data_IF_666133195755
#
_entry.id   IF_666133195755
#
_cell.length_a   1.000
_cell.length_b   1.000
_cell.length_c   1.000
_cell.angle_alpha   90.00
_cell.angle_beta   90.00
_cell.angle_gamma   90.00
#
_symmetry.space_group_name_H-M   'P 1'
#
loop_
_entity.id
_entity.type
_entity.pdbx_description
1 polymer ?
#
# COMPACT_ATOMS: atom_id res chain seq x y z
N UNK A 1 14.78 -20.60 5.37
CA UNK A 1 14.69 -19.28 5.24
C UNK A 1 14.02 -19.85 4.08
N UNK A 2 12.43 -18.65 4.40
CA UNK A 2 11.17 -18.24 4.15
C UNK A 2 11.65 -17.13 3.59
N UNK A 3 11.44 -15.96 4.17
CA UNK A 3 11.73 -14.54 4.20
C UNK A 3 12.95 -14.03 4.72
N UNK A 4 13.48 -13.14 3.49
CA UNK A 4 14.57 -12.04 4.14
C UNK A 4 14.49 -11.00 3.70
N UNK A 5 15.15 -9.88 4.69
CA UNK A 5 14.96 -8.33 4.27
C UNK A 5 15.93 -7.82 5.00
N UNK A 6 16.62 -7.05 4.33
CA UNK A 6 17.86 -6.00 4.56
C UNK A 6 17.06 -4.42 4.79
N UNK A 7 17.16 -3.81 6.09
CA UNK A 7 16.70 -2.21 6.55
C UNK A 7 17.21 -1.62 5.17
N UNK A 8 16.48 -0.82 4.64
CA UNK A 8 16.90 0.22 3.87
C UNK A 8 17.55 1.23 3.96
N UNK A 9 17.62 1.71 5.65
CA UNK A 9 18.09 3.06 6.13
C UNK A 9 18.95 2.72 7.29
N UNK A 10 19.60 1.08 7.99
CA UNK A 10 20.23 0.75 8.43
C UNK A 10 21.17 -0.76 8.24
N UNK A 11 22.88 0.24 7.62
CA UNK A 11 23.21 -0.86 7.31
C UNK A 11 23.72 -2.10 8.20
N UNK A 12 23.90 -3.36 7.77
CA UNK A 12 24.35 -4.45 8.45
C UNK A 12 22.83 -4.79 9.08
N UNK A 13 21.52 -4.31 9.00
CA UNK A 13 20.38 -4.80 10.01
C UNK A 13 19.59 -5.55 8.78
N UNK A 14 19.81 -7.11 9.57
CA UNK A 14 18.93 -7.99 8.28
C UNK A 14 18.20 -8.64 9.11
N UNK A 15 17.23 -9.16 8.63
CA UNK A 15 15.92 -9.83 9.04
C UNK A 15 15.72 -11.50 8.61
N UNK A 16 15.65 -12.36 9.47
CA UNK A 16 15.26 -13.44 8.38
C UNK A 16 14.24 -14.21 9.08
N UNK A 17 13.04 -15.07 8.38
CA UNK A 17 12.05 -15.87 8.99
C UNK A 17 12.32 -17.35 8.15
N UNK A 18 11.71 -17.88 8.62
CA UNK A 18 11.57 -19.45 8.70
C UNK A 18 10.03 -19.95 8.16
N UNK A 19 9.80 -20.94 8.10
CA UNK A 19 8.68 -21.96 7.60
C UNK A 19 7.86 -22.27 9.19
N UNK A 20 8.83 -22.73 10.13
CA UNK A 20 8.85 -22.85 11.25
C UNK A 20 8.46 -22.31 12.53
N UNK A 21 8.61 -20.84 12.21
CA UNK A 21 8.41 -19.67 13.22
C UNK A 21 9.38 -18.84 13.75
N UNK A 22 10.33 -19.17 12.96
CA UNK A 22 11.92 -18.66 13.77
C UNK A 22 12.16 -16.90 13.25
N UNK A 23 11.89 -15.98 14.05
CA UNK A 23 12.42 -14.92 13.28
C UNK A 23 13.82 -14.59 14.04
N UNK A 24 14.71 -14.03 12.76
CA UNK A 24 16.04 -13.61 13.66
C UNK A 24 16.77 -12.08 13.03
N UNK A 25 17.67 -11.19 13.44
CA UNK A 25 17.79 -10.62 13.47
C UNK A 25 19.27 -10.29 13.55
N UNK A 26 20.24 -9.78 12.79
CA UNK A 26 21.43 -9.29 12.55
C UNK A 26 21.34 -7.97 13.05
N UNK A 27 22.85 -7.32 13.16
CA UNK A 27 23.22 -6.03 12.84
C UNK A 27 24.04 -5.36 12.84
N UNK A 28 25.33 -6.24 12.40
CA UNK A 28 26.45 -6.50 11.85
C UNK A 28 26.99 -7.41 10.76
N UNK A 29 26.10 -7.28 9.53
CA UNK A 29 26.12 -8.06 8.20
C UNK A 29 26.19 -9.44 8.54
N UNK A 30 25.27 -10.19 9.57
CA UNK A 30 25.49 -11.23 9.52
C UNK A 30 26.52 -12.37 10.66
N UNK A 31 26.85 -11.68 11.19
CA UNK A 31 28.56 -11.56 11.85
C UNK A 31 27.45 -12.65 13.16
N UNK A 32 26.42 -12.11 13.93
CA UNK A 32 25.60 -12.34 14.96
C UNK A 32 24.20 -12.27 14.79
N UNK A 33 23.29 -13.34 15.34
CA UNK A 33 22.31 -13.70 14.92
C UNK A 33 21.52 -13.47 16.27
N UNK A 34 20.31 -12.81 16.41
CA UNK A 34 19.74 -12.91 17.31
C UNK A 34 18.16 -13.49 17.42
N UNK A 35 17.75 -14.37 18.23
CA UNK A 35 16.67 -14.88 18.06
C UNK A 35 15.68 -14.13 18.60
N UNK A 36 14.58 -13.37 17.71
CA UNK A 36 13.73 -12.32 18.15
C UNK A 36 11.96 -12.57 17.61
N UNK A 37 11.76 -13.67 17.88
CA UNK A 37 10.85 -14.81 17.70
C UNK A 37 9.50 -14.20 18.33
N UNK A 38 8.15 -13.40 17.91
CA UNK A 38 7.03 -13.06 18.80
C UNK A 38 6.25 -14.06 19.61
N UNK A 39 5.41 -13.64 20.21
CA UNK A 39 5.03 -14.72 20.83
C UNK A 39 3.64 -15.29 19.92
N UNK A 40 3.96 -16.32 18.99
CA UNK A 40 2.88 -16.90 18.01
C UNK A 40 2.98 -18.46 18.07
N UNK A 41 1.76 -18.97 17.86
CA UNK A 41 1.80 -20.44 18.03
C UNK A 41 2.85 -20.90 16.88
N UNK A 42 3.00 -22.23 17.55
CA UNK A 42 4.21 -23.13 16.68
C UNK A 42 3.74 -23.62 15.43
N UNK A 43 5.07 -23.57 14.77
CA UNK A 43 4.29 -23.81 13.08
C UNK A 43 4.30 -22.90 12.49
N UNK A 44 4.16 -21.60 12.72
CA UNK A 44 3.77 -20.65 11.90
C UNK A 44 4.78 -20.26 10.98
N UNK A 45 4.21 -20.06 9.81
CA UNK A 45 4.97 -19.84 8.42
C UNK A 45 5.40 -17.86 8.31
N UNK A 46 6.81 -17.67 8.79
CA UNK A 46 7.00 -16.34 8.34
C UNK A 46 6.92 -16.12 6.85
N UNK A 47 5.88 -15.89 6.19
CA UNK A 47 5.98 -15.49 4.90
C UNK A 47 6.41 -14.11 4.36
N UNK A 48 6.40 -13.23 5.09
CA UNK A 48 6.81 -12.00 4.88
C UNK A 48 7.69 -10.96 5.84
N UNK A 49 8.55 -10.44 5.92
CA UNK A 49 9.47 -9.51 6.67
C UNK A 49 9.75 -8.20 5.62
N UNK A 50 8.81 -6.73 6.43
CA UNK A 50 8.99 -5.89 5.79
C UNK A 50 9.68 -4.78 6.53
N UNK A 51 11.25 -4.56 6.39
CA UNK A 51 11.83 -3.56 7.04
C UNK A 51 11.55 -2.36 6.68
N UNK A 52 11.20 -1.34 7.75
CA UNK A 52 11.04 0.02 7.61
C UNK A 52 11.88 0.68 7.10
N UNK A 53 11.19 0.65 6.07
CA UNK A 53 11.82 2.44 4.86
C UNK A 53 12.12 4.07 5.74
N UNK A 54 11.36 4.11 7.09
CA UNK A 54 11.61 4.88 7.71
C UNK A 54 12.57 4.88 9.10
N UNK A 55 12.53 3.88 9.78
CA UNK A 55 13.24 3.24 11.06
C UNK A 55 13.62 2.18 11.21
N UNK A 56 15.15 1.84 11.29
CA UNK A 56 16.08 0.73 11.56
C UNK A 56 15.61 -0.20 12.17
N UNK A 57 14.86 0.10 13.34
CA UNK A 57 14.62 -0.85 14.35
C UNK A 57 13.47 -0.97 14.26
N UNK A 58 12.39 -0.71 13.14
CA UNK A 58 10.85 -1.03 12.59
C UNK A 58 10.93 -1.92 12.28
N UNK A 59 9.94 -3.19 12.35
CA UNK A 59 10.14 -4.14 11.04
C UNK A 59 8.21 -4.56 11.37
N UNK A 60 7.59 -5.09 9.90
CA UNK A 60 6.65 -5.64 10.34
C UNK A 60 6.70 -7.18 9.73
N UNK A 61 5.99 -8.47 9.92
CA UNK A 61 6.08 -10.07 9.62
C UNK A 61 4.25 -9.85 9.23
N UNK A 62 4.37 -10.58 8.28
CA UNK A 62 3.27 -11.25 7.64
C UNK A 62 3.03 -12.41 8.12
N UNK A 63 2.08 -13.47 8.67
CA UNK A 63 2.41 -14.79 9.22
C UNK A 63 1.07 -15.44 8.99
N UNK A 64 1.63 -16.88 8.22
CA UNK A 64 0.58 -17.27 7.65
C UNK A 64 0.74 -18.48 8.46
N UNK A 65 -0.62 -19.43 8.10
CA UNK A 65 -0.89 -20.78 9.34
C UNK A 65 -2.29 -21.35 8.69
N UNK A 66 -2.40 -20.88 7.49
CA UNK A 66 -3.61 -21.62 6.35
C UNK A 66 -3.28 -22.86 6.58
N UNK A 67 -1.99 -23.39 6.52
CA UNK A 67 -1.93 -25.18 6.17
C UNK A 67 -2.09 -26.18 7.69
N UNK A 68 -2.54 -25.53 8.45
CA UNK A 68 -2.40 -25.58 9.83
C UNK A 68 -4.21 -25.57 10.09
N UNK A 69 -5.06 -25.30 9.27
CA UNK A 69 -6.37 -25.19 9.50
C UNK A 69 -6.59 -23.87 9.99
N UNK A 70 -5.50 -22.76 10.31
CA UNK A 70 -5.89 -21.39 10.88
C UNK A 70 -5.69 -19.87 10.22
N UNK A 71 -7.12 -20.07 9.83
CA UNK A 71 -7.42 -18.84 8.87
C UNK A 71 -7.30 -17.44 9.32
N UNK A 72 -6.72 -17.54 10.25
CA UNK A 72 -6.77 -15.96 11.01
C UNK A 72 -5.56 -15.35 10.86
N UNK A 73 -5.76 -13.31 10.70
CA UNK A 73 -4.78 -13.00 9.93
C UNK A 73 -4.01 -12.42 11.37
N UNK A 74 -2.70 -12.70 10.93
CA UNK A 74 -1.21 -12.84 11.54
C UNK A 74 -0.64 -11.54 11.12
N UNK A 75 0.07 -10.06 11.74
CA UNK A 75 0.32 -9.35 11.37
C UNK A 75 1.16 -8.65 12.59
N UNK A 76 2.43 -9.08 12.61
CA UNK A 76 3.62 -8.24 13.98
C UNK A 76 4.15 -7.06 13.49
N UNK A 77 4.09 -6.31 14.19
CA UNK A 77 4.79 -5.09 14.46
C UNK A 77 6.15 -4.75 15.73
N UNK A 78 7.64 -4.80 15.27
CA UNK A 78 8.34 -4.48 16.47
C UNK A 78 8.87 -2.47 15.97
N UNK A 79 9.32 -2.51 17.09
CA UNK A 79 10.08 -0.84 16.69
C UNK A 79 11.15 -1.03 17.82
N UNK A 80 12.00 -2.25 18.00
CA UNK A 80 12.66 -1.65 19.10
C UNK A 80 14.00 -3.24 18.65
N UNK A 81 13.92 -3.31 17.31
CA UNK A 81 14.61 -4.80 16.57
C UNK A 81 14.52 -5.74 17.26
N UNK A 82 12.82 -5.90 17.02
CA UNK A 82 11.79 -6.96 17.57
C UNK A 82 12.59 -8.23 19.00
N UNK A 83 12.17 -7.26 20.09
CA UNK A 83 12.50 -7.49 21.58
C UNK A 83 11.06 -7.29 22.03
N UNK A 84 10.71 -6.65 21.52
CA UNK A 84 9.04 -6.59 21.41
C UNK A 84 7.86 -6.74 20.39
N UNK A 85 6.85 -7.29 20.34
CA UNK A 85 5.65 -7.38 18.90
C UNK A 85 4.52 -6.85 19.77
N UNK A 86 3.95 -6.31 18.61
CA UNK A 86 2.28 -5.97 19.19
C UNK A 86 1.89 -6.29 17.91
N UNK A 87 0.62 -7.32 17.97
CA UNK A 87 -0.32 -7.60 16.83
C UNK A 87 -0.85 -6.20 16.39
N UNK A 88 -1.02 -6.25 15.08
CA UNK A 88 -1.69 -4.93 14.15
C UNK A 88 -2.82 -5.61 13.37
N UNK A 89 -3.81 -6.51 13.49
CA UNK A 89 -4.59 -7.01 12.73
C UNK A 89 -6.07 -6.33 13.05
N UNK A 90 -6.23 -5.53 13.88
CA UNK A 90 -7.74 -5.07 14.12
C UNK A 90 -8.35 -4.39 12.63
N UNK A 91 -9.45 -5.09 12.79
CA UNK A 91 -10.56 -4.95 11.25
C UNK A 91 -9.97 -5.80 10.32
N UNK A 92 -9.31 -6.26 10.36
CA UNK A 92 -8.96 -7.89 9.16
C UNK A 92 -9.98 -8.97 9.69
N UNK A 93 -11.15 -8.89 8.72
CA UNK A 93 -11.96 -10.15 9.16
C UNK A 93 -11.05 -11.18 9.18
N UNK A 94 -11.37 -12.59 10.40
CA UNK A 94 -11.51 -13.77 10.51
C UNK A 94 -11.67 -14.69 8.69
N UNK A 95 -10.85 -15.58 8.74
CA UNK A 95 -10.47 -16.12 7.21
C UNK A 95 -9.61 -15.31 5.87
N UNK A 96 -9.33 -14.15 6.45
CA UNK A 96 -8.58 -13.23 5.34
C UNK A 96 -7.18 -13.02 6.28
N UNK A 97 -6.59 -14.09 5.98
CA UNK A 97 -4.90 -14.63 6.12
C UNK A 97 -4.33 -13.81 5.04
N UNK A 98 -2.71 -13.89 5.82
CA UNK A 98 -2.44 -12.48 5.35
C UNK A 98 -0.81 -12.88 4.82
N UNK A 99 -0.27 -12.91 3.78
CA UNK A 99 0.84 -13.03 2.85
C UNK A 99 1.80 -11.95 3.27
N UNK A 100 1.26 -11.13 2.76
CA UNK A 100 2.32 -9.56 2.87
C UNK A 100 1.83 -8.56 3.49
N UNK A 101 2.62 -7.81 4.06
CA UNK A 101 2.63 -6.54 4.36
C UNK A 101 3.65 -5.56 4.21
N UNK A 102 3.11 -3.99 3.89
CA UNK A 102 4.52 -3.50 3.18
C UNK A 102 3.97 -1.63 3.63
N UNK A 103 4.93 -1.53 4.34
CA UNK A 103 4.78 0.20 4.50
C UNK A 103 5.19 1.04 3.55
N UNK A 104 3.90 1.97 3.24
CA UNK A 104 4.73 3.11 2.30
C UNK A 104 6.13 3.89 2.42
N UNK A 105 6.59 4.11 1.38
CA UNK A 105 8.43 4.48 1.59
C UNK A 105 8.36 6.26 1.76
N UNK A 106 6.88 6.93 1.35
CA UNK A 106 6.87 8.72 1.31
C UNK A 106 5.96 8.96 2.98
N UNK A 107 4.58 7.97 3.36
CA UNK A 107 4.16 7.97 4.46
C UNK A 107 4.69 7.13 5.85
N UNK A 108 5.16 7.29 6.28
CA UNK A 108 5.03 6.54 7.75
C UNK A 108 3.23 6.17 8.20
N UNK A 109 3.24 4.77 8.71
CA UNK A 109 2.06 4.68 9.02
C UNK A 109 1.08 4.44 8.51
N UNK A 110 1.31 4.27 7.04
CA UNK A 110 0.62 3.79 6.12
C UNK A 110 0.94 2.46 5.14
N UNK A 111 0.03 1.70 5.49
CA UNK A 111 0.38 0.10 5.17
C UNK A 111 -0.41 -0.29 4.56
N UNK A 112 0.13 -1.25 3.97
CA UNK A 112 -0.75 -2.21 2.83
C UNK A 112 -0.60 -3.41 3.33
N UNK A 113 -2.02 -4.49 3.13
CA UNK A 113 -1.84 -5.57 3.58
C UNK A 113 -2.20 -6.70 2.42
N UNK A 114 -1.96 -7.52 1.99
CA UNK A 114 -1.92 -8.61 0.74
C UNK A 114 -2.80 -9.84 1.11
N UNK A 115 -3.89 -10.32 1.30
CA UNK A 115 -4.64 -11.57 1.97
C UNK A 115 -5.07 -12.48 1.11
N UNK A 116 -5.95 -13.29 1.48
CA UNK A 116 -6.43 -14.29 0.52
C UNK A 116 -7.91 -13.82 0.13
N UNK A 117 -8.49 -12.87 0.31
CA UNK A 117 -9.50 -12.25 0.15
C UNK A 117 -9.44 -10.65 -0.65
N UNK A 118 -8.23 -10.34 -0.63
CA UNK A 118 -7.87 -8.91 -1.21
C UNK A 118 -6.98 -8.39 -0.08
N UNK A 119 -6.96 -7.02 -0.76
CA UNK A 119 -5.81 -5.54 -0.12
C UNK A 119 -6.32 -5.04 0.88
N UNK A 120 -5.99 -4.65 1.78
CA UNK A 120 -6.32 -3.85 2.77
C UNK A 120 -5.33 -2.83 3.23
N UNK A 121 -6.14 -1.45 3.41
CA UNK A 121 -5.18 -0.33 3.82
C UNK A 121 -5.28 -0.04 5.34
N UNK A 122 -4.16 0.14 5.85
CA UNK A 122 -4.30 1.26 7.48
C UNK A 122 -3.29 2.47 7.30
N UNK A 123 -4.27 3.45 7.63
CA UNK A 123 -3.76 5.16 7.60
C UNK A 123 -3.54 5.66 8.99
N UNK A 124 -3.16 4.39 9.98
CA UNK A 124 -2.93 4.70 11.26
C UNK A 124 -1.83 3.71 11.87
N UNK A 125 -1.06 2.72 10.82
CA UNK A 125 0.09 2.57 11.72
C UNK A 125 0.10 0.88 12.21
N UNK A 126 -1.39 0.46 11.43
CA UNK A 126 -1.95 -1.13 11.75
C UNK A 126 -2.97 -1.35 12.74
N UNK A 127 -3.52 -0.04 13.56
CA UNK A 127 -4.03 0.05 14.59
C UNK A 127 -5.60 -0.13 14.03
N UNK A 128 -6.01 0.40 12.78
CA UNK A 128 -7.44 -0.42 12.08
C UNK A 128 -7.12 -0.41 10.80
N UNK A 129 -7.58 -1.32 9.81
CA UNK A 129 -7.31 -1.66 8.60
C UNK A 129 -8.78 -1.43 8.06
N UNK A 130 -9.03 -1.24 6.79
CA UNK A 130 -10.07 -1.26 6.05
C UNK A 130 -9.84 -1.64 4.57
N UNK A 131 -10.82 -2.15 3.59
CA UNK A 131 -10.87 -3.09 2.36
C UNK A 131 -9.98 -2.02 1.42
N UNK A 132 -8.89 -2.25 0.77
CA UNK A 132 -8.98 -1.10 -0.56
C UNK A 132 -8.99 -2.20 -1.82
N UNK A 133 -10.55 -2.19 -2.01
CA UNK A 133 -10.75 -3.06 -3.28
C UNK A 133 -10.98 -2.85 -4.33
N UNK A 134 -11.75 -1.58 -4.92
CA UNK A 134 -11.80 -1.21 -6.10
C UNK A 134 -12.73 -1.91 -6.59
N UNK A 135 -11.90 -2.05 -8.19
CA UNK A 135 -12.22 -2.92 -9.24
C UNK A 135 -11.60 -4.52 -8.92
N UNK A 136 -10.19 -4.44 -8.02
CA UNK A 136 -9.85 -5.94 -7.93
C UNK A 136 -10.71 -6.83 -7.50
N UNK A 137 -10.71 -7.80 -8.22
CA UNK A 137 -11.52 -8.80 -7.88
C UNK A 137 -10.96 -9.63 -6.39
N UNK A 138 -12.08 -10.09 -5.93
CA UNK A 138 -11.92 -11.18 -4.65
C UNK A 138 -11.11 -12.11 -4.92
N UNK A 139 -9.59 -12.17 -4.65
CA UNK A 139 -8.38 -13.16 -4.90
C UNK A 139 -7.35 -13.32 -4.05
N UNK A 140 -6.97 -13.79 -3.96
CA UNK A 140 -5.52 -14.31 -3.23
C UNK A 140 -4.26 -13.19 -3.76
N UNK A 141 -4.05 -12.62 -2.61
CA UNK A 141 -2.91 -11.58 -3.22
C UNK A 141 -1.61 -12.00 -2.07
N UNK A 142 -0.82 -12.56 -3.00
CA UNK A 142 0.85 -13.02 -2.01
C UNK A 142 1.57 -11.85 -1.69
N UNK A 143 1.56 -10.91 -2.77
CA UNK A 143 2.66 -9.75 -2.66
C UNK A 143 2.18 -8.79 -3.60
N UNK A 144 2.77 -7.98 -2.78
CA UNK A 144 2.53 -6.39 -3.13
C UNK A 144 3.54 -5.39 -2.87
N UNK A 145 4.04 -4.60 -3.61
CA UNK A 145 4.87 -3.19 -3.59
C UNK A 145 4.85 -2.08 -4.23
N UNK A 146 4.67 -1.14 -3.40
CA UNK A 146 5.14 0.11 -3.85
C UNK A 146 6.45 0.38 -4.71
N UNK A 147 5.83 1.00 -5.78
CA UNK A 147 6.75 1.63 -6.62
C UNK A 147 6.49 3.20 -7.13
N UNK A 148 7.36 3.99 -6.63
CA UNK A 148 7.54 5.57 -6.80
C UNK A 148 6.18 6.00 -6.06
N UNK A 149 4.71 6.17 -7.23
CA UNK A 149 3.52 6.65 -6.61
C UNK A 149 2.09 5.21 -7.05
N UNK A 150 2.72 3.96 -7.77
CA UNK A 150 1.85 2.93 -7.97
C UNK A 150 2.58 1.95 -6.93
N UNK A 151 1.16 1.32 -6.27
CA UNK A 151 0.90 0.29 -5.88
C UNK A 151 0.84 -1.30 -6.46
N UNK A 152 1.74 -2.02 -7.11
CA UNK A 152 1.81 -3.37 -7.41
C UNK A 152 1.32 -4.40 -6.71
N UNK A 153 0.32 -5.47 -7.16
CA UNK A 153 0.11 -5.85 -6.64
C UNK A 153 -0.06 -7.69 -7.22
N UNK A 154 0.48 -8.56 -6.97
CA UNK A 154 0.43 -9.84 -7.06
C UNK A 154 -0.26 -10.69 -7.10
N UNK A 155 -0.93 -11.12 -7.64
CA UNK A 155 -2.17 -12.28 -7.37
C UNK A 155 -2.12 -13.50 -7.69
N UNK A 156 -2.71 -14.48 -6.90
CA UNK A 156 -2.81 -15.86 -7.17
C UNK A 156 -4.00 -16.35 -8.49
N UNK A 157 -3.23 -16.58 -9.60
CA UNK A 157 -3.98 -17.04 -11.16
C UNK A 157 -5.20 -16.01 -11.68
N UNK A 158 -4.93 -14.46 -11.45
CA UNK A 158 -5.50 -13.11 -12.05
C UNK A 158 -4.67 -12.42 -12.37
N UNK A 159 -3.18 -12.67 -12.86
CA UNK A 159 -2.13 -11.59 -13.59
C UNK A 159 -1.69 -10.65 -11.93
N UNK A 160 -0.93 -9.78 -12.33
CA UNK A 160 -0.39 -8.58 -11.78
C UNK A 160 -1.60 -7.32 -12.02
N UNK A 161 -2.10 -6.60 -11.06
CA UNK A 161 -2.82 -5.11 -10.48
C UNK A 161 -1.66 -4.16 -10.28
N UNK A 162 -1.98 -3.30 -11.13
CA UNK A 162 -2.15 -1.88 -10.36
C UNK A 162 -3.32 -0.80 -9.69
N UNK A 163 -2.69 -0.30 -8.89
CA UNK A 163 -3.45 0.80 -7.99
C UNK A 163 -2.33 1.53 -8.40
N UNK A 164 -2.67 3.06 -9.60
CA UNK A 164 -2.03 3.70 -10.29
C UNK A 164 -2.11 4.77 -9.10
N UNK A 165 -1.42 5.61 -8.88
CA UNK A 165 -1.14 7.25 -7.92
C UNK A 165 -2.11 6.93 -6.24
N UNK A 166 -1.25 6.63 -5.56
CA UNK A 166 -0.90 6.68 -3.96
C UNK A 166 -1.42 7.75 -3.67
N UNK A 167 -0.93 8.96 -3.93
CA UNK A 167 -0.73 10.05 -3.75
C UNK A 167 -2.11 10.71 -3.20
N UNK A 168 -3.49 10.26 -3.16
CA UNK A 168 -4.55 10.67 -2.47
C UNK A 168 -4.68 9.81 -1.40
N UNK A 169 -4.15 8.13 -1.51
CA UNK A 169 -4.21 7.89 -0.01
C UNK A 169 -3.23 8.57 0.84
N UNK A 170 -2.17 8.65 0.43
CA UNK A 170 -1.07 9.74 1.41
C UNK A 170 -0.98 10.78 1.87
N UNK A 171 -2.25 11.35 1.31
CA UNK A 171 -3.18 12.85 1.95
C UNK A 171 -4.06 12.29 2.71
N UNK A 172 -4.70 11.81 2.68
CA UNK A 172 -5.93 11.37 3.72
C UNK A 172 -5.46 11.20 5.02
N UNK A 173 -5.52 12.23 6.20
CA UNK A 173 -5.16 12.39 7.43
C UNK A 173 -6.87 11.80 8.15
N UNK A 174 -6.40 11.57 9.38
CA UNK A 174 -7.50 11.06 10.66
C UNK A 174 -8.45 12.45 10.54
N UNK A 175 -7.70 13.78 10.08
CA UNK A 175 -8.93 14.75 10.28
C UNK A 175 -9.84 14.71 9.12
N UNK A 176 -9.47 14.25 7.52
CA UNK A 176 -10.19 14.14 6.56
C UNK A 176 -11.61 14.09 6.30
N UNK A 177 -11.75 13.01 7.51
CA UNK A 177 -13.58 12.92 7.70
C UNK A 177 -14.41 13.96 8.23
N UNK A 178 -13.41 15.36 8.61
CA UNK A 178 -14.17 16.59 8.82
C UNK A 178 -14.56 17.21 7.59
N UNK A 179 -13.62 17.59 6.51
CA UNK A 179 -13.69 18.23 5.58
C UNK A 179 -15.17 17.71 4.56
N UNK A 180 -15.84 18.94 4.09
CA UNK A 180 -17.07 18.25 3.15
C UNK A 180 -16.34 17.91 1.55
N UNK A 181 -15.08 18.79 1.18
CA UNK A 181 -14.37 18.53 0.25
C UNK A 181 -12.83 18.54 0.33
N UNK A 182 -12.43 17.93 -0.35
CA UNK A 182 -10.91 17.94 -0.40
C UNK A 182 -10.16 17.69 -1.96
N UNK A 183 -9.46 19.12 -2.47
CA UNK A 183 -8.90 18.92 -3.56
C UNK A 183 -7.09 18.38 -2.86
N UNK A 184 -7.02 17.36 -3.94
CA UNK A 184 -5.98 16.23 -3.64
C UNK A 184 -4.63 16.89 -4.53
N UNK A 185 -3.41 17.41 -3.43
CA UNK A 185 -2.46 17.94 -4.45
C UNK A 185 -2.18 16.93 -5.48
N UNK A 186 -2.45 17.06 -6.77
CA UNK A 186 -1.66 15.85 -7.69
C UNK A 186 -0.41 15.78 -7.68
N UNK A 187 0.31 14.60 -8.63
CA UNK A 187 1.21 14.14 -8.77
C UNK A 187 1.68 15.02 -9.64
N UNK A 188 3.45 14.97 -9.74
CA UNK A 188 3.94 15.74 -10.82
C UNK A 188 3.53 14.64 -12.18
N UNK A 189 2.83 15.40 -13.19
CA UNK A 189 2.74 15.08 -14.42
C UNK A 189 3.00 15.00 -15.46
N UNK A 190 3.69 13.57 -16.08
CA UNK A 190 4.90 13.27 -16.54
C UNK A 190 3.93 13.69 -18.22
N UNK A 191 4.75 14.33 -19.31
CA UNK A 191 4.38 14.44 -20.36
C UNK A 191 5.09 12.80 -21.53
N UNK A 192 4.78 12.16 -21.90
CA UNK A 192 5.31 11.18 -22.34
C UNK A 192 4.68 11.41 -23.80
N UNK A 193 5.39 11.12 -24.77
CA UNK A 193 4.93 10.63 -26.15
C UNK A 193 5.70 9.00 -26.17
N UNK A 194 4.20 8.52 -26.45
CA UNK A 194 4.38 7.07 -26.82
C UNK A 194 4.15 6.89 -28.13
N UNK A 195 4.75 5.90 -29.08
CA UNK A 195 4.53 5.02 -30.22
C UNK A 195 2.76 5.03 -30.59
N UNK A 196 2.38 5.74 -31.73
CA UNK A 196 0.96 5.27 -31.90
C UNK A 196 0.49 4.25 -31.94
N UNK A 197 1.44 3.02 -32.31
CA UNK A 197 1.31 1.40 -32.88
C UNK A 197 2.07 0.83 -31.67
N UNK A 198 1.28 0.02 -30.80
CA UNK A 198 1.68 -0.73 -30.11
C UNK A 198 0.90 -2.54 -30.69
N UNK A 199 1.67 -3.30 -30.77
CA UNK A 199 1.69 -4.43 -31.18
C UNK A 199 1.11 -5.34 -29.93
N UNK A 200 -0.65 -5.32 -30.11
CA UNK A 200 -1.49 -5.85 -29.23
C UNK A 200 -1.53 -7.31 -29.12
N UNK A 201 -0.98 -7.78 -30.25
CA UNK A 201 -0.98 -9.43 -30.30
C UNK A 201 -0.35 -9.90 -28.61
N UNK A 202 0.25 -9.51 -28.40
CA UNK A 202 0.49 -9.59 -26.75
C UNK A 202 -0.51 -9.43 -25.19
N UNK A 203 -0.28 -9.54 -24.80
CA UNK A 203 -1.17 -9.10 -23.50
C UNK A 203 -0.43 -7.74 -22.92
N UNK A 204 -1.36 -6.56 -23.33
CA UNK A 204 -0.84 -4.85 -22.33
C UNK A 204 -1.43 -4.42 -21.38
N UNK A 205 -1.07 -3.72 -20.85
CA UNK A 205 -2.19 -3.15 -20.13
C UNK A 205 -2.42 -1.66 -20.46
N UNK A 206 -2.92 -0.99 -20.48
CA UNK A 206 -3.08 0.59 -20.59
C UNK A 206 -2.33 1.26 -19.88
N UNK A 207 -1.65 2.54 -20.76
CA UNK A 207 -1.29 3.56 -19.89
C UNK A 207 -1.69 4.90 -19.37
N UNK A 208 -1.48 5.24 -18.40
CA UNK A 208 -2.28 6.18 -17.65
C UNK A 208 -2.89 7.11 -18.22
N UNK A 209 -3.60 7.97 -18.15
CA UNK A 209 -4.30 9.05 -19.16
C UNK A 209 -3.51 9.99 -19.19
N UNK A 210 -3.01 10.69 -20.17
CA UNK A 210 -2.02 11.83 -20.48
C UNK A 210 -2.81 12.78 -19.72
N UNK A 211 -1.32 13.60 -19.21
CA UNK A 211 -1.29 14.67 -18.60
C UNK A 211 -1.57 15.21 -17.20
N UNK A 212 -2.64 15.93 -16.47
CA UNK A 212 -2.12 16.11 -14.96
C UNK A 212 -3.37 15.00 -14.32
N UNK A 213 -3.47 14.51 -13.39
CA UNK A 213 -4.57 13.43 -12.82
C UNK A 213 -4.87 14.71 -11.64
N UNK A 214 -5.88 14.50 -10.90
CA UNK A 214 -6.65 15.88 -10.12
C UNK A 214 -7.63 15.09 -9.78
N UNK A 215 -7.37 14.97 -8.75
CA UNK A 215 -7.98 14.14 -7.83
C UNK A 215 -8.89 14.54 -6.76
N UNK A 216 -10.00 14.39 -6.03
CA UNK A 216 -11.55 14.98 -5.47
C UNK A 216 -12.16 14.16 -4.34
N UNK A 217 -11.88 14.43 -3.27
CA UNK A 217 -13.37 14.08 -2.74
C UNK A 217 -14.49 15.09 -2.40
N UNK A 218 -15.58 14.36 -2.31
CA UNK A 218 -16.81 14.96 -1.59
C UNK A 218 -17.04 13.99 -0.65
N UNK A 219 -17.52 14.45 0.44
CA UNK A 219 -18.04 13.85 1.57
C UNK A 219 -19.37 13.83 1.43
N UNK A 220 -20.62 14.58 0.79
CA UNK A 220 -22.18 14.88 0.26
C UNK A 220 -21.95 14.90 -1.57
N UNK A 221 -22.36 14.09 -1.99
CA UNK A 221 -22.38 14.36 -3.73
C UNK A 221 -23.30 16.17 -3.70
N UNK A 222 -22.22 17.30 -4.27
CA UNK A 222 -22.40 18.67 -4.75
C UNK A 222 -23.90 18.69 -5.47
N UNK A 223 -24.62 19.37 -4.19
CA UNK A 223 -25.98 20.02 -5.15
C UNK A 223 -25.94 21.23 -6.20
N UNK A 224 -24.95 22.06 -6.33
CA UNK A 224 -24.56 22.85 -6.33
C UNK A 224 -23.24 22.73 -7.52
N UNK A 225 -23.41 24.03 -8.44
CA UNK A 225 -22.12 23.82 -8.99
C UNK A 225 -20.66 23.70 -8.79
N UNK A 226 -20.23 22.60 -8.83
CA UNK A 226 -18.40 22.78 -8.65
C UNK A 226 -17.85 23.13 -9.78
N UNK A 227 -16.68 23.90 -9.68
CA UNK A 227 -15.84 24.48 -10.48
C UNK A 227 -14.29 23.92 -10.11
N UNK A 228 -13.58 23.69 -11.06
CA UNK A 228 -11.95 24.02 -10.94
C UNK A 228 -11.12 24.78 -11.72
N UNK A 229 -10.59 25.65 -11.54
CA UNK A 229 -9.81 26.59 -11.76
C UNK A 229 -8.41 26.09 -11.86
N UNK A 230 -7.80 25.86 -13.00
CA UNK A 230 -6.19 25.56 -12.82
C UNK A 230 -5.54 27.19 -13.57
N UNK A 231 -4.34 27.19 -12.25
CA UNK A 231 -3.82 29.21 -12.19
C UNK A 231 -2.45 28.42 -13.11
N UNK A 232 -2.09 29.80 -13.44
CA UNK A 232 -0.41 30.30 -13.47
C UNK A 232 0.23 30.44 -12.23
N UNK A 233 1.63 30.44 -11.91
CA UNK A 233 2.16 31.52 -11.27
C UNK A 233 1.89 32.90 -10.61
N UNK A 234 1.27 33.09 -11.59
CA UNK A 234 0.62 34.86 -11.42
C UNK A 234 -0.62 34.78 -10.60
N UNK A 235 -1.54 33.55 -10.68
CA UNK A 235 -2.46 33.37 -10.10
C UNK A 235 -3.81 33.85 -10.95
N UNK A 236 -3.23 33.64 -12.86
CA UNK A 236 -4.11 34.06 -13.68
C UNK A 236 -4.91 32.53 -14.15
N UNK A 237 -6.02 32.23 -14.59
CA UNK A 237 -7.03 31.21 -14.91
C UNK A 237 -6.34 30.91 -16.17
N UNK A 238 -5.77 29.55 -16.78
CA UNK A 238 -5.17 28.97 -17.79
C UNK A 238 -6.34 28.40 -18.23
N UNK A 239 -7.03 27.58 -17.49
CA UNK A 239 -8.35 26.71 -17.45
C UNK A 239 -9.43 26.17 -15.89
N UNK A 240 -10.42 26.60 -16.98
CA UNK A 240 -11.54 26.68 -15.93
C UNK A 240 -12.29 25.31 -16.38
N UNK A 241 -12.46 24.42 -16.02
CA UNK A 241 -14.34 23.27 -15.29
C UNK A 241 -15.00 23.65 -14.93
N UNK A 242 -16.56 23.31 -14.99
CA UNK A 242 -17.35 23.30 -14.38
C UNK A 242 -18.14 22.04 -14.59
N UNK A 243 -19.09 21.71 -13.41
CA UNK A 243 -19.89 20.63 -13.47
C UNK A 243 -21.41 21.10 -14.37
N UNK A 244 -21.37 22.32 -14.61
CA UNK A 244 -22.54 22.80 -14.68
C UNK A 244 -22.12 22.35 -16.96
N UNK A 245 -23.08 21.74 -17.47
CA UNK A 245 -23.52 21.29 -18.59
C UNK A 245 -23.09 22.63 -19.85
N UNK A 246 -21.96 22.97 -20.44
CA UNK A 246 -22.17 24.02 -21.48
C UNK A 246 -22.66 24.15 -22.62
N UNK A 247 -24.37 24.81 -22.51
CA UNK A 247 -25.09 24.94 -23.61
C UNK A 247 -24.24 25.15 -24.90
N UNK A 248 -24.19 24.55 -25.51
CA UNK A 248 -23.19 24.60 -27.16
C UNK A 248 -24.05 26.56 -27.95
N UNK A 249 -23.75 26.93 -28.01
CA UNK A 249 -23.80 28.48 -28.44
C UNK A 249 -24.59 27.87 -29.91
N UNK A 250 -25.41 27.78 -30.46
CA UNK A 250 -25.64 27.61 -32.27
C UNK A 250 -25.49 28.54 -32.75
#
# INVERSE_FOLDING_TARGET
>A
MFALAESPVKQGTIWAGTDDGLVQVTADDGQHWSNVTPKMPEWSTVDSIEASPHDGNTAYLAVDRHKLDDFKPYIFKTTDLGKTWTSIVSSIPDGAYVHAVREDPKRKGLLYAGTELGVFVSFDDGAHWQPLQLNLPVTPIHDLVVKDDDLVIATHGRSFWLLDNLTPLRQVNTQSGQTDVVLYQPQTALRLHYPEEFDRRQPVGDNPPPGALIDYYFKTAPKEEVSLDIVDSSGKVVRHFSSKEKKEAE
#
